data_IF_522197739146
#
_entry.id   IF_522197739146
#
_cell.length_a   1.000
_cell.length_b   1.000
_cell.length_c   1.000
_cell.angle_alpha   90.00
_cell.angle_beta   90.00
_cell.angle_gamma   90.00
#
_symmetry.space_group_name_H-M   'P 1'
#
loop_
_entity.id
_entity.type
_entity.pdbx_description
1 polymer ?
#
# COMPACT_ATOMS: atom_id res chain seq x y z
N UNK A 1 -25.42 9.22 19.07
CA UNK A 1 -24.34 9.22 18.08
C UNK A 1 -23.27 7.81 18.68
N UNK A 2 -22.86 7.20 17.79
CA UNK A 2 -21.73 6.34 18.02
C UNK A 2 -20.65 6.66 18.74
N UNK A 3 -20.03 6.08 19.22
CA UNK A 3 -18.55 6.24 19.88
C UNK A 3 -17.54 6.97 18.79
N UNK A 4 -16.70 7.45 18.87
CA UNK A 4 -15.79 7.74 18.07
C UNK A 4 -15.01 6.21 17.17
N UNK A 5 -15.28 5.65 18.43
CA UNK A 5 -14.48 4.19 18.50
C UNK A 5 -15.18 3.06 17.32
N UNK A 6 -16.78 3.31 17.73
CA UNK A 6 -17.67 2.17 17.05
C UNK A 6 -17.84 2.76 15.82
N UNK A 7 -17.37 4.16 15.18
CA UNK A 7 -17.52 5.22 14.19
C UNK A 7 -16.31 4.49 13.21
N UNK A 8 -14.88 4.19 14.09
CA UNK A 8 -14.19 4.11 13.13
C UNK A 8 -14.27 2.10 12.94
N UNK A 9 -15.27 1.74 13.64
CA UNK A 9 -14.87 -0.06 13.35
C UNK A 9 -16.06 -0.14 11.79
N UNK A 10 -17.20 0.59 11.74
CA UNK A 10 -18.56 0.73 11.16
C UNK A 10 -17.70 1.28 9.98
N UNK A 11 -16.81 2.13 9.90
CA UNK A 11 -16.18 2.19 8.79
C UNK A 11 -14.90 1.71 8.31
N UNK A 12 -14.53 0.63 9.00
CA UNK A 12 -13.34 -0.21 8.67
C UNK A 12 -14.05 -1.51 8.21
N UNK A 13 -15.14 -2.17 8.48
CA UNK A 13 -15.82 -3.03 8.32
C UNK A 13 -16.53 -2.61 6.88
N UNK A 14 -17.01 -1.45 6.60
CA UNK A 14 -17.54 -0.58 4.67
C UNK A 14 -16.48 -0.89 4.54
N UNK A 15 -14.74 -0.45 4.40
CA UNK A 15 -13.66 -0.55 3.92
C UNK A 15 -13.18 -2.08 3.23
N UNK A 16 -13.34 -2.95 4.45
CA UNK A 16 -13.23 -4.37 4.41
C UNK A 16 -13.87 -4.91 3.57
N UNK A 17 -15.51 -4.48 3.16
CA UNK A 17 -16.30 -5.66 2.43
C UNK A 17 -16.08 -5.05 1.26
N UNK A 18 -16.04 -3.50 0.85
CA UNK A 18 -15.52 -2.60 -0.63
C UNK A 18 -14.55 -3.57 -0.96
N UNK A 19 -13.23 -3.64 -0.18
CA UNK A 19 -12.38 -4.21 -0.70
C UNK A 19 -12.31 -5.96 -0.67
N UNK A 20 -13.50 -6.47 -0.58
CA UNK A 20 -13.98 -8.03 -1.05
C UNK A 20 -13.80 -8.54 0.28
N UNK A 21 -13.60 -8.12 1.40
CA UNK A 21 -13.26 -9.50 2.46
C UNK A 21 -14.68 -9.47 3.08
N UNK A 22 -14.73 -10.72 3.73
CA UNK A 22 -15.60 -11.05 4.14
C UNK A 22 -15.97 -10.55 5.76
N UNK A 23 -16.27 -9.79 6.20
CA UNK A 23 -16.06 -9.65 7.65
C UNK A 23 -17.00 -10.51 8.73
N UNK A 24 -16.73 -11.11 9.71
CA UNK A 24 -17.02 -11.93 10.32
C UNK A 24 -16.62 -11.90 11.86
N UNK A 25 -17.35 -12.55 13.08
CA UNK A 25 -17.20 -11.79 14.07
C UNK A 25 -16.83 -13.47 15.01
N UNK A 26 -16.28 -13.38 15.48
CA UNK A 26 -15.55 -14.92 16.41
C UNK A 26 -16.30 -15.61 16.84
N UNK A 27 -17.51 -15.85 16.92
CA UNK A 27 -18.78 -16.35 17.15
C UNK A 27 -19.15 -17.31 16.08
N UNK A 28 -18.73 -16.79 14.75
CA UNK A 28 -19.27 -17.43 13.58
C UNK A 28 -18.18 -17.72 12.73
N UNK A 29 -17.26 -17.75 12.82
CA UNK A 29 -15.90 -18.00 11.90
C UNK A 29 -15.84 -19.59 11.40
N UNK A 30 -15.96 -19.02 10.10
CA UNK A 30 -15.74 -19.81 8.20
C UNK A 30 -14.61 -18.87 7.53
N UNK A 31 -13.22 -19.57 8.11
CA UNK A 31 -11.86 -18.75 7.39
C UNK A 31 -11.89 -19.32 5.52
N UNK A 32 -13.18 -20.59 5.53
CA UNK A 32 -12.90 -20.68 3.88
C UNK A 32 -14.16 -20.05 3.30
N UNK A 33 -15.02 -18.82 3.95
CA UNK A 33 -16.29 -18.66 3.29
C UNK A 33 -15.66 -18.16 2.11
N UNK A 34 -14.59 -17.01 1.89
CA UNK A 34 -14.06 -16.23 1.03
C UNK A 34 -12.27 -16.48 1.03
N UNK A 35 -11.79 -15.81 -0.31
CA UNK A 35 -10.59 -15.73 -0.56
C UNK A 35 -10.00 -14.68 0.82
N UNK A 36 -10.27 -13.82 0.75
CA UNK A 36 -10.28 -12.79 2.30
C UNK A 36 -11.27 -13.16 3.29
N UNK A 37 -11.22 -13.29 4.48
CA UNK A 37 -11.53 -13.14 5.53
C UNK A 37 -11.04 -12.34 6.77
N UNK A 38 -11.73 -11.38 7.23
CA UNK A 38 -11.56 -10.32 8.25
C UNK A 38 -12.31 -10.90 9.82
N UNK A 39 -12.09 -11.25 10.46
CA UNK A 39 -12.53 -12.18 12.00
C UNK A 39 -12.17 -10.86 13.20
N UNK A 40 -13.81 -9.90 13.64
CA UNK A 40 -13.43 -8.78 14.43
C UNK A 40 -12.92 -10.17 15.95
N UNK A 41 -11.98 -9.24 16.74
CA UNK A 41 -11.93 -9.72 18.16
C UNK A 41 -11.17 -11.11 18.55
N UNK A 42 -10.61 -11.69 17.50
CA UNK A 42 -10.21 -12.84 17.60
C UNK A 42 -9.45 -13.01 19.00
N UNK A 43 -9.41 -14.18 19.24
CA UNK A 43 -8.61 -14.02 21.37
C UNK A 43 -6.95 -14.58 20.54
N UNK A 44 -6.15 -14.42 21.01
CA UNK A 44 -4.54 -14.83 20.80
C UNK A 44 -4.41 -14.89 21.91
N UNK A 45 -2.99 -15.49 22.58
CA UNK A 45 -2.11 -15.76 23.87
C UNK A 45 -1.51 -14.58 24.37
N UNK A 46 -1.62 -13.24 23.28
CA UNK A 46 -0.87 -11.91 23.26
C UNK A 46 -1.97 -10.86 23.63
N UNK A 47 -3.28 -11.35 23.59
CA UNK A 47 -4.75 -10.25 23.30
C UNK A 47 -5.38 -10.31 22.49
N UNK A 48 -6.35 -9.60 22.26
CA UNK A 48 -7.12 -9.66 21.01
C UNK A 48 -6.94 -8.41 20.18
N UNK A 49 -6.59 -8.39 18.66
CA UNK A 49 -6.36 -7.53 17.99
C UNK A 49 -7.93 -6.97 17.48
N UNK A 50 -8.22 -5.96 17.24
CA UNK A 50 -9.69 -5.95 16.34
C UNK A 50 -10.05 -6.55 15.96
N UNK A 51 -9.28 -6.97 14.78
CA UNK A 51 -9.26 -7.77 13.38
C UNK A 51 -8.00 -8.74 13.25
N UNK A 52 -8.56 -9.87 12.79
CA UNK A 52 -7.51 -10.81 12.15
C UNK A 52 -7.85 -10.73 10.63
N UNK A 53 -7.01 -10.87 10.18
CA UNK A 53 -6.92 -11.01 8.22
C UNK A 53 -6.52 -12.33 7.87
N UNK A 54 -7.30 -13.07 7.55
CA UNK A 54 -6.87 -14.32 6.56
C UNK A 54 -6.78 -14.25 5.06
N UNK A 55 -6.05 -14.65 4.21
CA UNK A 55 -6.06 -14.94 3.33
C UNK A 55 -5.93 -16.48 2.60
N UNK A 56 -6.56 -17.39 1.78
CA UNK A 56 -6.60 -18.23 1.79
C UNK A 56 -6.58 -19.27 2.75
N UNK A 57 -7.77 -18.87 4.12
CA UNK A 57 -7.63 -19.66 5.05
C UNK A 57 -6.44 -19.12 6.54
N UNK A 58 -5.68 -18.56 5.83
CA UNK A 58 -4.46 -18.30 6.57
C UNK A 58 -4.40 -17.54 7.16
N UNK A 59 -3.84 -17.23 8.00
CA UNK A 59 -3.75 -15.69 8.56
C UNK A 59 -2.38 -14.96 8.18
N UNK A 60 -2.30 -13.54 8.16
CA UNK A 60 -1.55 -12.79 7.09
C UNK A 60 -1.17 -11.00 8.08
N UNK A 61 -2.39 -10.92 8.95
CA UNK A 61 -2.22 -9.95 9.67
C UNK A 61 -3.39 -9.37 10.58
N UNK A 62 -3.28 -8.16 11.20
CA UNK A 62 -4.13 -7.46 12.15
C UNK A 62 -4.73 -6.27 11.74
N UNK A 63 -5.64 -6.07 12.05
CA UNK A 63 -5.90 -4.44 12.21
C UNK A 63 -6.44 -3.75 13.52
N UNK A 64 -5.92 -2.89 13.77
CA UNK A 64 -5.89 -2.02 14.96
C UNK A 64 -6.58 -1.15 15.26
N UNK A 65 -8.19 -1.16 15.44
CA UNK A 65 -9.03 0.50 15.13
C UNK A 65 -8.40 1.34 16.14
N UNK A 66 -8.73 2.65 15.71
CA UNK A 66 -8.35 3.63 16.76
C UNK A 66 -9.25 4.75 16.25
N UNK A 67 -9.94 5.62 17.88
CA UNK A 67 -11.24 6.62 17.60
C UNK A 67 -10.58 7.32 16.37
N UNK A 68 -12.10 7.89 15.54
CA UNK A 68 -12.06 8.69 14.30
C UNK A 68 -11.20 9.91 15.04
N UNK A 69 -10.36 10.69 14.32
CA UNK A 69 -9.25 11.92 14.39
C UNK A 69 -8.54 11.72 15.61
N UNK A 70 -8.11 10.59 16.07
CA UNK A 70 -6.56 10.17 16.45
C UNK A 70 -5.57 10.37 15.59
N UNK A 71 -4.25 10.41 16.23
CA UNK A 71 -3.16 10.57 14.86
C UNK A 71 -2.49 9.21 15.50
N UNK A 72 -2.52 8.44 14.46
CA UNK A 72 -1.58 7.30 14.34
C UNK A 72 0.38 7.23 13.77
N UNK A 73 0.42 8.80 14.45
CA UNK A 73 2.18 8.69 14.57
C UNK A 73 2.92 8.43 15.60
N UNK A 74 3.39 7.01 15.86
CA UNK A 74 3.91 6.59 17.18
C UNK A 74 3.95 5.33 18.08
N UNK A 75 2.34 4.88 16.81
CA UNK A 75 1.65 3.45 17.75
C UNK A 75 2.09 2.39 17.50
N UNK A 76 3.39 2.38 16.24
CA UNK A 76 4.24 1.32 15.70
C UNK A 76 4.29 0.02 16.76
N UNK A 77 4.51 0.78 17.91
CA UNK A 77 5.47 -0.13 19.51
C UNK A 77 3.82 -1.42 19.82
N UNK A 78 2.54 -0.89 19.88
CA UNK A 78 1.42 -1.52 20.33
C UNK A 78 1.07 -2.84 19.49
N UNK A 79 1.38 -2.49 18.16
CA UNK A 79 1.27 -3.79 17.24
C UNK A 79 2.25 -4.93 17.20
N UNK A 80 3.30 -4.65 17.87
CA UNK A 80 4.25 -5.40 18.37
C UNK A 80 3.69 -6.93 19.22
N UNK A 81 2.90 -6.42 19.87
CA UNK A 81 2.71 -7.82 20.83
C UNK A 81 1.46 -9.30 19.95
N UNK A 82 0.92 -8.52 19.40
CA UNK A 82 0.02 -10.18 18.21
C UNK A 82 0.87 -10.57 17.49
N UNK A 83 1.94 -9.85 16.61
CA UNK A 83 2.49 -10.68 15.99
C UNK A 83 3.74 -11.26 16.33
N UNK A 84 3.79 -11.62 17.01
CA UNK A 84 4.78 -12.50 17.89
C UNK A 84 3.80 -13.36 18.47
N UNK A 85 2.11 -13.74 18.70
CA UNK A 85 1.39 -14.60 19.61
C UNK A 85 0.50 -15.29 18.73
N UNK A 86 0.68 -15.57 17.74
CA UNK A 86 -0.10 -16.37 16.73
C UNK A 86 -0.46 -17.84 17.50
N UNK A 87 -1.76 -17.90 17.62
CA UNK A 87 -2.42 -19.31 18.65
C UNK A 87 -1.41 -20.70 17.98
N UNK A 88 -0.96 -21.26 19.09
CA UNK A 88 -0.61 -22.12 18.60
C UNK A 88 -2.05 -23.63 17.86
N UNK A 89 -1.64 -23.59 16.73
CA UNK A 89 -2.84 -24.28 15.47
C UNK A 89 -3.08 -23.70 14.64
N UNK A 90 -3.34 -22.16 14.70
CA UNK A 90 -3.61 -21.21 14.01
C UNK A 90 -3.50 -21.27 12.69
N UNK A 91 -3.55 -21.55 11.61
CA UNK A 91 -2.80 -21.48 10.17
C UNK A 91 -2.73 -20.55 9.76
N UNK A 92 -1.17 -20.12 9.48
CA UNK A 92 -0.77 -18.61 9.13
C UNK A 92 0.51 -18.67 7.96
N UNK A 93 0.25 -17.82 7.07
CA UNK A 93 1.44 -17.85 5.92
C UNK A 93 3.07 -17.69 6.85
N UNK A 94 2.78 -16.84 7.75
CA UNK A 94 4.10 -16.48 8.21
C UNK A 94 4.08 -16.02 9.75
N UNK A 95 4.85 -16.70 10.66
CA UNK A 95 5.05 -16.41 11.92
C UNK A 95 6.56 -15.95 12.67
N UNK A 96 6.37 -14.23 12.81
CA UNK A 96 5.58 -13.57 13.05
C UNK A 96 4.75 -12.82 12.49
N UNK A 97 3.18 -12.66 11.90
CA UNK A 97 2.55 -12.14 11.04
C UNK A 97 3.47 -11.03 10.41
N UNK A 98 3.02 -11.45 8.72
CA UNK A 98 4.10 -9.95 8.30
C UNK A 98 3.40 -8.72 8.10
N UNK A 99 1.72 -8.31 7.86
CA UNK A 99 1.13 -7.09 7.97
C UNK A 99 0.51 -6.84 9.59
N UNK A 100 0.75 -5.37 9.74
CA UNK A 100 -0.40 -4.98 10.41
C UNK A 100 -0.70 -3.28 10.35
N UNK A 101 -2.04 -3.36 10.48
CA UNK A 101 -2.59 -2.03 9.72
C UNK A 101 -3.13 -1.51 11.54
N UNK A 102 -3.33 0.33 11.66
CA UNK A 102 -3.78 0.74 12.50
C UNK A 102 -4.67 1.91 11.71
N UNK A 103 -6.01 1.98 11.83
CA UNK A 103 -6.72 2.38 11.40
C UNK A 103 -7.93 3.38 12.35
N UNK A 104 -8.28 4.37 11.84
CA UNK A 104 -9.43 5.34 11.91
C UNK A 104 -10.50 5.02 11.30
N UNK A 105 -10.41 4.32 10.40
CA UNK A 105 -12.01 4.31 9.67
C UNK A 105 -11.06 5.43 8.43
N UNK A 106 -10.94 6.44 8.68
CA UNK A 106 -10.27 7.44 7.80
C UNK A 106 -9.29 7.60 6.95
N UNK A 107 -7.83 6.92 8.28
CA UNK A 107 -6.82 7.35 7.63
C UNK A 107 -6.44 5.43 7.94
N UNK A 108 -4.90 5.09 7.42
CA UNK A 108 -4.84 3.54 7.86
C UNK A 108 -3.56 3.76 7.99
N UNK A 109 -2.65 3.63 8.46
CA UNK A 109 -0.98 3.01 8.93
C UNK A 109 -0.77 1.76 8.37
N UNK A 110 0.25 1.64 7.40
CA UNK A 110 0.53 -0.12 7.45
C UNK A 110 1.82 -0.36 7.55
N UNK A 111 2.27 -1.32 8.43
CA UNK A 111 3.39 -1.87 8.16
C UNK A 111 4.07 -3.45 7.78
N UNK A 112 4.89 -2.95 6.70
CA UNK A 112 5.25 -4.49 6.47
C UNK A 112 6.77 -5.11 6.60
N UNK A 113 6.79 -6.59 7.58
CA UNK A 113 7.57 -6.82 8.46
C UNK A 113 8.30 -7.97 7.20
N UNK A 114 7.71 -8.28 5.78
CA UNK A 114 8.30 -8.88 4.94
C UNK A 114 9.75 -8.51 4.77
N UNK A 115 10.74 -9.11 5.46
CA UNK A 115 12.45 -9.29 4.54
C UNK A 115 11.96 -9.24 3.44
N UNK A 116 12.45 -8.10 2.74
CA UNK A 116 12.88 -7.95 1.22
C UNK A 116 14.38 -8.14 1.13
N UNK A 117 14.59 -9.63 0.23
CA UNK A 117 16.22 -9.36 -0.40
C UNK A 117 17.12 -8.61 -0.71
N UNK A 118 17.62 -7.77 -0.24
CA UNK A 118 18.58 -6.94 -1.32
C UNK A 118 19.51 -7.07 -1.87
N UNK A 119 19.97 -7.31 -3.04
CA UNK A 119 21.01 -7.69 -3.71
C UNK A 119 22.21 -7.06 -3.12
N UNK A 120 23.79 -7.73 -3.08
CA UNK A 120 24.72 -7.06 -2.47
C UNK A 120 25.31 -6.16 -2.83
N UNK A 121 26.16 -5.22 -1.70
CA UNK A 121 25.86 -3.59 -2.54
C UNK A 121 26.79 -3.17 -3.48
N UNK A 122 27.81 -4.31 -3.89
CA UNK A 122 28.27 -4.12 -5.19
C UNK A 122 27.17 -4.14 -7.10
N UNK A 123 25.64 -4.90 -6.47
CA UNK A 123 24.80 -4.63 -7.19
C UNK A 123 24.27 -3.61 -7.33
N UNK A 124 23.98 -2.97 -6.18
CA UNK A 124 22.90 -2.19 -5.78
C UNK A 124 23.62 -0.94 -6.29
N UNK A 125 24.96 -1.05 -6.36
CA UNK A 125 25.80 0.25 -6.57
C UNK A 125 26.10 -0.11 -8.41
N UNK A 126 25.48 -0.76 -8.94
CA UNK A 126 26.26 -1.15 -10.04
C UNK A 126 24.65 -1.20 -10.99
N UNK A 127 23.49 -1.42 -10.07
CA UNK A 127 21.97 -1.01 -10.79
C UNK A 127 22.02 0.59 -10.59
N UNK A 128 22.53 1.33 -9.72
CA UNK A 128 22.42 2.58 -9.49
C UNK A 128 23.11 3.47 -10.98
N UNK A 129 24.06 2.94 -11.33
CA UNK A 129 24.94 3.61 -11.57
C UNK A 129 24.06 3.55 -13.37
N UNK A 130 23.45 2.16 -13.52
CA UNK A 130 23.12 2.16 -15.04
C UNK A 130 21.92 2.99 -15.03
N UNK A 131 21.05 3.16 -13.94
CA UNK A 131 19.97 3.94 -14.34
C UNK A 131 20.42 5.63 -13.82
N UNK A 132 21.33 5.74 -13.31
CA UNK A 132 21.65 7.06 -14.00
C UNK A 132 22.49 7.33 -14.99
N UNK A 133 22.95 6.46 -15.68
CA UNK A 133 23.67 6.57 -17.37
C UNK A 133 22.61 6.48 -18.21
N UNK A 134 21.39 5.30 -17.76
CA UNK A 134 19.83 5.95 -19.19
C UNK A 134 19.07 7.05 -18.68
N UNK A 135 19.03 7.60 -17.15
CA UNK A 135 18.27 8.93 -16.87
C UNK A 135 19.09 9.99 -18.05
N UNK A 136 20.57 9.73 -17.45
CA UNK A 136 21.40 11.14 -18.32
C UNK A 136 20.92 11.06 -20.03
N UNK A 137 20.99 9.94 -20.79
CA UNK A 137 20.51 9.61 -21.67
C UNK A 137 19.04 10.14 -22.12
N UNK A 138 18.31 9.66 -20.94
CA UNK A 138 16.70 10.47 -21.77
C UNK A 138 16.70 11.77 -21.49
N UNK A 139 17.28 12.63 -20.48
CA UNK A 139 17.81 13.93 -20.70
C UNK A 139 18.35 14.86 -21.85
N UNK A 140 19.64 14.15 -22.29
CA UNK A 140 19.50 14.47 -23.76
C UNK A 140 18.70 14.15 -24.77
N UNK A 141 18.21 13.07 -24.93
CA UNK A 141 17.10 12.83 -25.94
C UNK A 141 16.10 13.87 -25.53
N UNK A 142 15.57 14.02 -24.71
CA UNK A 142 14.51 14.90 -24.20
C UNK A 142 14.99 16.70 -24.92
N UNK A 143 16.49 17.46 -24.70
CA UNK A 143 16.49 18.94 -25.36
C UNK A 143 16.51 18.88 -27.04
N UNK A 144 17.00 17.28 -27.66
CA UNK A 144 16.97 17.13 -28.99
C UNK A 144 15.36 17.44 -29.70
N UNK A 145 15.30 16.70 -28.81
CA UNK A 145 13.32 16.37 -29.12
C UNK A 145 12.80 17.90 -29.33
N UNK A 146 12.89 18.76 -27.60
CA UNK A 146 12.48 20.32 -27.73
C UNK A 146 13.35 20.90 -29.15
N UNK A 147 14.33 20.75 -29.16
CA UNK A 147 14.99 21.74 -30.00
C UNK A 147 14.63 21.46 -31.20
N UNK A 148 14.42 20.15 -31.93
CA UNK A 148 13.65 19.70 -33.12
C UNK A 148 12.28 20.47 -33.25
N UNK A 149 11.34 20.14 -32.45
CA UNK A 149 10.04 20.46 -32.27
C UNK A 149 9.79 22.38 -32.60
N UNK A 150 10.64 23.34 -31.87
CA UNK A 150 11.11 24.62 -32.21
C UNK A 150 11.40 25.00 -33.39
N UNK A 151 12.93 23.67 -33.60
CA UNK A 151 12.64 24.33 -35.23
C UNK A 151 11.52 23.74 -36.40
N UNK A 152 11.38 22.79 -35.73
CA UNK A 152 9.75 22.46 -37.21
C UNK A 152 8.67 23.39 -36.96
N UNK A 153 8.78 24.24 -35.84
CA UNK A 153 7.41 24.94 -35.71
C UNK A 153 7.76 26.10 -36.55
N UNK A 154 9.16 26.81 -36.15
CA UNK A 154 9.80 28.59 -36.78
C UNK A 154 9.67 28.13 -38.33
N UNK A 155 10.32 26.78 -38.90
CA UNK A 155 10.43 26.80 -40.11
C UNK A 155 8.75 26.45 -41.04
N UNK A 156 7.35 25.96 -40.54
CA UNK A 156 6.35 26.26 -40.45
C UNK A 156 5.89 27.34 -40.70
N UNK A 157 5.99 28.14 -39.50
CA UNK A 157 6.06 29.86 -39.90
C UNK A 157 6.35 30.77 -40.61
N UNK A 158 7.40 30.50 -41.19
CA UNK A 158 8.35 30.77 -41.91
C UNK A 158 7.88 30.65 -43.61
N UNK A 159 7.00 29.60 -43.94
CA UNK A 159 7.15 29.09 -45.05
C UNK A 159 5.43 29.44 -45.08
N UNK A 160 4.74 29.41 -43.82
CA UNK A 160 3.18 30.01 -44.36
C UNK A 160 3.60 31.64 -44.38
N UNK A 161 4.59 32.10 -43.87
CA UNK A 161 4.32 33.65 -44.02
C UNK A 161 4.97 33.78 -45.21
N UNK A 162 6.03 33.02 -46.02
CA UNK A 162 6.29 33.38 -47.38
C UNK A 162 5.49 33.42 -48.72
N UNK A 163 4.38 32.06 -47.81
CA UNK A 163 3.06 31.73 -48.59
C UNK A 163 2.07 32.88 -48.94
N UNK A 164 1.69 33.59 -47.65
CA UNK A 164 1.04 34.76 -47.33
C UNK A 164 1.37 36.11 -48.41
N UNK A 165 2.96 36.12 -47.97
CA UNK A 165 3.56 37.58 -48.59
C UNK A 165 3.73 37.24 -50.38
N UNK A 166 3.37 36.34 -50.86
CA UNK A 166 3.53 36.07 -52.49
C UNK A 166 4.67 35.24 -52.81
N UNK A 167 5.98 35.04 -52.18
CA UNK A 167 7.06 35.04 -52.29
C UNK A 167 7.61 33.46 -52.36
N UNK A 168 6.77 32.65 -53.07
CA UNK A 168 7.09 31.47 -53.33
C UNK A 168 6.92 30.87 -54.48
#
# INVERSE_FOLDING_TARGET
MPSPENQARENIDALLEHCGWQVQDKSSVNLQAARGVAVRELSFKTGEPDYTLFVDGKAIGTIEAKPVGHSLIGVEEQSEKYVKGVPFGLPAWRSPLPFSYESTGTETHFTNRLEIPLPPLAEQQRIVAEVERRLSVVEELETVVSANFQRATRLRQAVLQRAFCGKL
#
